data_IF_402984082207
#
_entry.id   IF_402984082207
#
_cell.length_a   1.000
_cell.length_b   1.000
_cell.length_c   1.000
_cell.angle_alpha   90.00
_cell.angle_beta   90.00
_cell.angle_gamma   90.00
#
_symmetry.space_group_name_H-M   'P 1'
#
loop_
_entity.id
_entity.type
_entity.pdbx_description
1 polymer ?
#
# COMPACT_ATOMS: atom_id res chain seq x y z
N UNK A 1 25.78 -21.68 7.44
CA UNK A 1 24.85 -21.63 6.46
C UNK A 1 23.79 -20.46 7.33
N UNK A 2 23.32 -19.40 7.18
CA UNK A 2 23.04 -18.55 7.26
C UNK A 2 21.53 -18.06 7.49
N UNK A 3 20.69 -18.49 8.09
CA UNK A 3 19.05 -18.37 8.25
C UNK A 3 18.95 -17.01 8.94
N UNK A 4 18.58 -16.01 8.65
CA UNK A 4 18.77 -14.94 8.31
C UNK A 4 17.59 -13.85 7.68
N UNK A 5 16.86 -14.77 7.18
CA UNK A 5 16.14 -14.24 5.44
C UNK A 5 14.85 -13.85 5.96
N UNK A 6 14.02 -14.37 7.49
CA UNK A 6 13.05 -13.96 7.62
C UNK A 6 12.48 -12.56 8.33
N UNK A 7 14.07 -12.22 9.16
CA UNK A 7 13.93 -11.24 10.19
C UNK A 7 14.38 -9.81 8.91
N UNK A 8 14.73 -10.26 8.15
CA UNK A 8 15.44 -8.75 7.20
C UNK A 8 14.50 -8.57 6.23
N UNK A 9 13.71 -10.10 5.74
CA UNK A 9 12.31 -9.66 4.79
C UNK A 9 11.47 -8.46 5.95
N UNK A 10 11.31 -9.16 7.12
CA UNK A 10 10.54 -8.23 7.86
C UNK A 10 10.40 -7.00 8.25
N UNK A 11 11.73 -6.40 8.57
CA UNK A 11 12.75 -5.11 8.41
C UNK A 11 11.96 -4.61 7.18
N UNK A 12 12.24 -5.01 5.80
CA UNK A 12 12.37 -4.39 4.56
C UNK A 12 11.02 -3.70 4.62
N UNK A 13 10.27 -4.74 4.63
CA UNK A 13 8.81 -4.36 4.67
C UNK A 13 7.99 -3.38 5.66
N UNK A 14 8.60 -3.46 6.71
CA UNK A 14 8.33 -2.35 7.30
C UNK A 14 8.79 -0.85 7.17
N UNK A 15 10.02 -0.87 6.99
CA UNK A 15 11.01 0.47 6.14
C UNK A 15 9.87 0.54 4.84
N UNK A 16 9.73 0.04 3.89
CA UNK A 16 8.90 -0.21 2.80
C UNK A 16 7.82 0.58 2.90
N UNK A 17 6.82 0.15 3.88
CA UNK A 17 5.32 0.70 4.16
C UNK A 17 5.47 1.79 4.43
N UNK A 18 6.37 2.53 5.57
CA UNK A 18 6.26 3.67 5.69
C UNK A 18 6.92 4.55 5.12
N UNK A 19 8.17 4.43 3.92
CA UNK A 19 8.58 4.99 2.96
C UNK A 19 7.16 5.10 1.65
N UNK A 20 6.32 4.48 1.54
CA UNK A 20 5.18 4.48 0.66
C UNK A 20 4.16 5.17 1.42
N UNK A 21 4.01 5.29 2.74
CA UNK A 21 2.94 5.65 3.33
C UNK A 21 2.95 7.46 3.12
N UNK A 22 4.52 7.40 3.47
CA UNK A 22 5.13 9.05 3.57
C UNK A 22 4.83 9.57 2.18
N UNK A 23 5.10 8.91 0.71
CA UNK A 23 5.11 9.09 -0.44
C UNK A 23 3.31 9.49 -0.50
N UNK A 24 2.42 8.52 -0.80
CA UNK A 24 1.42 8.74 -0.79
C UNK A 24 0.48 9.42 -0.03
N UNK A 25 0.80 10.06 1.35
CA UNK A 25 0.44 11.36 2.33
C UNK A 25 0.84 11.90 1.62
N UNK A 26 1.98 12.00 1.20
CA UNK A 26 2.66 13.71 0.13
C UNK A 26 1.81 13.95 -0.56
N UNK A 27 0.96 12.94 -1.25
CA UNK A 27 -0.06 13.37 -2.68
C UNK A 27 -1.60 13.77 -2.49
N UNK A 28 -2.14 13.88 -0.65
CA UNK A 28 -3.04 14.57 -0.24
C UNK A 28 -3.11 16.18 0.05
N UNK A 29 -4.03 16.76 -0.42
CA UNK A 29 -4.13 18.35 0.52
C UNK A 29 -4.68 18.12 2.19
N UNK A 30 -4.33 18.73 2.90
CA UNK A 30 -5.11 18.68 4.33
C UNK A 30 -6.51 19.02 4.18
N UNK A 31 -7.44 19.57 3.10
CA UNK A 31 -8.62 20.16 3.08
C UNK A 31 -9.55 19.25 2.15
N UNK A 32 -10.53 18.92 3.39
CA UNK A 32 -11.91 18.18 3.32
C UNK A 32 -12.47 16.54 3.16
N UNK A 33 -13.38 16.06 3.13
CA UNK A 33 -13.70 15.01 3.12
C UNK A 33 -12.77 13.62 2.43
N UNK A 34 -12.14 14.34 1.71
CA UNK A 34 -11.43 13.24 1.01
C UNK A 34 -9.68 13.35 1.42
N UNK A 35 -9.62 13.76 2.67
CA UNK A 35 -8.08 13.90 2.54
C UNK A 35 -7.70 12.45 3.42
N UNK A 36 -5.72 12.67 3.48
CA UNK A 36 -5.59 11.14 4.72
C UNK A 36 -6.19 10.79 5.11
N UNK A 37 -6.94 11.18 6.36
CA UNK A 37 -7.76 10.54 6.95
C UNK A 37 -8.72 9.78 6.22
N UNK A 38 -9.11 9.81 5.21
CA UNK A 38 -10.08 8.83 4.44
C UNK A 38 -9.33 7.53 4.21
N UNK A 39 -7.51 7.90 3.37
CA UNK A 39 -6.77 5.99 3.27
C UNK A 39 -6.56 5.31 4.65
N UNK A 40 -6.57 6.66 5.52
CA UNK A 40 -6.41 5.80 7.36
C UNK A 40 -7.61 5.03 7.82
N UNK A 41 -8.87 5.18 7.62
CA UNK A 41 -10.20 4.67 7.84
C UNK A 41 -10.06 3.40 7.08
N UNK A 42 -9.94 3.58 5.89
CA UNK A 42 -10.39 2.63 4.89
C UNK A 42 -9.08 1.35 4.97
N UNK A 43 -7.49 1.71 5.77
CA UNK A 43 -6.32 1.14 5.80
C UNK A 43 -6.92 -0.01 6.82
N UNK A 44 -7.59 0.31 7.87
CA UNK A 44 -7.97 0.12 9.48
C UNK A 44 -9.41 -0.40 9.18
N UNK A 45 -9.81 -0.37 8.31
CA UNK A 45 -11.03 -1.70 8.15
C UNK A 45 -10.64 -2.48 7.29
N UNK A 46 -9.68 -2.50 6.12
CA UNK A 46 -9.38 -3.65 5.84
C UNK A 46 -8.59 -4.15 6.12
N UNK A 47 -7.63 -3.58 6.99
CA UNK A 47 -6.72 -4.90 8.39
C UNK A 47 -7.83 -5.53 9.15
N UNK A 48 -8.80 -5.02 9.58
CA UNK A 48 -9.98 -5.97 10.29
C UNK A 48 -11.04 -6.57 9.59
N UNK A 49 -11.24 -6.86 8.27
CA UNK A 49 -11.86 -7.42 7.49
C UNK A 49 -10.79 -8.73 7.06
N UNK A 50 -10.01 -8.47 6.62
CA UNK A 50 -8.75 -9.06 6.37
C UNK A 50 -8.22 -10.10 7.31
N UNK A 51 -8.29 -9.88 8.65
CA UNK A 51 -7.66 -10.60 9.76
C UNK A 51 -8.98 -11.68 10.18
N UNK A 52 -10.40 -11.42 10.01
CA UNK A 52 -10.86 -12.27 9.91
C UNK A 52 -11.20 -12.89 8.59
N UNK A 53 -11.20 -12.73 7.67
CA UNK A 53 -11.47 -13.50 6.07
C UNK A 53 -10.06 -14.19 6.14
N UNK A 54 -8.98 -14.22 6.91
CA UNK A 54 -7.78 -14.49 6.50
C UNK A 54 -6.71 -14.53 5.26
N UNK A 55 -6.97 -12.89 4.68
CA UNK A 55 -6.35 -12.61 3.83
C UNK A 55 -4.97 -12.14 3.88
N UNK A 56 -4.49 -12.12 3.36
CA UNK A 56 -2.67 -11.17 2.57
C UNK A 56 -3.10 -9.82 3.33
N UNK A 57 -2.71 -9.80 4.88
CA UNK A 57 -2.78 -8.11 5.01
C UNK A 57 -1.41 -7.40 4.69
N UNK A 58 -0.36 -8.12 4.24
CA UNK A 58 0.36 -7.36 3.53
C UNK A 58 0.48 -6.32 2.10
N UNK A 59 -0.86 -7.17 1.34
CA UNK A 59 -0.92 -6.89 -0.10
C UNK A 59 -2.32 -5.55 0.40
N UNK A 60 -3.32 -6.37 1.07
CA UNK A 60 -4.53 -5.66 1.51
C UNK A 60 -3.66 -4.31 2.32
N UNK A 61 -2.61 -3.73 2.98
CA UNK A 61 -2.18 -2.77 3.73
C UNK A 61 -1.41 -1.78 2.61
N UNK A 62 -1.00 -2.20 1.27
CA UNK A 62 -0.32 -1.60 0.14
C UNK A 62 -1.53 -1.12 -0.87
N UNK A 63 -2.62 -2.06 -1.26
CA UNK A 63 -3.58 -1.48 -1.55
C UNK A 63 -4.20 -0.58 -1.04
N UNK A 64 -4.17 -0.56 -0.14
CA UNK A 64 -4.80 0.88 0.96
C UNK A 64 -4.50 1.72 0.61
N UNK A 65 -3.15 2.06 1.04
CA UNK A 65 -2.55 2.83 0.74
C UNK A 65 -2.44 3.54 -0.80
N UNK A 66 -2.15 2.56 -1.49
CA UNK A 66 -2.16 3.30 -2.98
C UNK A 66 -4.03 3.66 -3.78
N UNK A 67 -4.90 3.11 -3.08
CA UNK A 67 -6.13 3.01 -4.11
C UNK A 67 -6.74 4.40 -4.55
N UNK A 68 -6.22 5.64 -3.43
CA UNK A 68 -6.97 6.71 -4.09
C UNK A 68 -5.89 7.66 -4.88
N UNK A 69 -3.95 7.54 -4.78
CA UNK A 69 -3.22 8.38 -4.54
C UNK A 69 -3.21 8.91 -6.04
N UNK A 70 -3.23 8.71 -7.11
CA UNK A 70 -4.09 9.26 -8.48
C UNK A 70 -5.12 9.97 -8.52
N UNK A 71 -5.68 11.17 -8.36
CA UNK A 71 -7.09 12.07 -7.85
C UNK A 71 -7.64 12.19 -8.97
N UNK A 72 -6.40 13.02 -10.18
CA UNK A 72 -6.93 14.16 -11.41
C UNK A 72 -7.88 13.50 -12.79
N UNK A 73 -7.33 11.94 -12.52
CA UNK A 73 -8.09 11.62 -13.68
C UNK A 73 -9.56 10.47 -13.61
N UNK A 74 -10.05 10.61 -14.66
CA UNK A 74 -11.14 10.10 -14.50
C UNK A 74 -11.26 8.62 -14.19
N UNK A 75 -10.55 7.94 -14.58
CA UNK A 75 -9.86 6.80 -14.41
C UNK A 75 -8.47 6.21 -13.27
N UNK A 76 -9.03 7.46 -11.72
CA UNK A 76 -8.31 6.77 -11.00
C UNK A 76 -7.90 5.93 -10.54
N UNK A 77 -8.54 4.86 -10.48
CA UNK A 77 -8.34 3.50 -9.95
C UNK A 77 -7.40 3.02 -10.77
N UNK A 78 -7.70 2.83 -12.36
CA UNK A 78 -6.57 1.96 -12.88
C UNK A 78 -5.07 2.43 -12.56
N UNK A 79 -5.45 4.12 -12.80
CA UNK A 79 -3.70 4.41 -12.61
C UNK A 79 -3.28 4.24 -11.27
N UNK A 80 -3.92 4.42 -10.33
CA UNK A 80 -3.65 3.79 -8.85
C UNK A 80 -2.90 2.64 -8.85
N UNK A 81 -3.60 1.71 -9.10
CA UNK A 81 -3.01 0.61 -9.58
C UNK A 81 -1.90 0.18 -10.52
N UNK A 82 -2.26 0.64 -11.34
CA UNK A 82 -0.86 0.86 -12.23
C UNK A 82 0.88 1.69 -11.67
N UNK A 83 0.53 3.05 -11.35
CA UNK A 83 1.42 3.41 -10.19
C UNK A 83 1.88 2.64 -9.15
N UNK A 84 0.83 2.14 -8.09
CA UNK A 84 1.29 1.09 -7.37
C UNK A 84 1.87 -0.29 -7.62
N UNK A 85 2.02 -0.75 -8.67
CA UNK A 85 2.70 -1.86 -8.98
C UNK A 85 3.67 -1.42 -9.58
N UNK A 86 3.93 -0.19 -10.54
CA UNK A 86 5.70 0.56 -10.55
C UNK A 86 6.19 0.86 -9.75
N UNK A 87 5.62 1.36 -8.55
CA UNK A 87 6.29 1.39 -7.08
C UNK A 87 6.63 0.45 -6.82
N UNK A 88 6.42 -0.72 -6.74
CA UNK A 88 6.33 -1.48 -5.73
C UNK A 88 7.00 -2.66 -6.42
N UNK A 89 7.50 -2.78 -7.64
CA UNK A 89 8.66 -3.59 -8.79
C UNK A 89 9.59 -2.78 -8.76
N UNK A 90 9.62 -1.33 -8.63
CA UNK A 90 10.80 -0.51 -8.20
C UNK A 90 11.80 -0.62 -7.09
N UNK A 91 10.84 -0.74 -6.23
CA UNK A 91 11.30 -1.16 -4.58
C UNK A 91 11.56 -2.62 -4.17
N UNK A 92 11.72 -3.29 -5.28
CA UNK A 92 11.85 -4.83 -4.92
C UNK A 92 10.62 -5.89 -4.85
N UNK A 93 9.83 -5.39 -4.81
CA UNK A 93 8.61 -6.62 -3.98
C UNK A 93 8.36 -7.90 -5.34
N UNK A 94 7.84 -8.36 -5.00
CA UNK A 94 8.29 -10.00 -5.79
C UNK A 94 6.91 -9.71 -6.62
N UNK A 95 6.96 -10.04 -8.03
CA UNK A 95 5.50 -10.43 -8.91
C UNK A 95 4.34 -10.23 -8.18
N UNK A 96 3.93 -11.47 -7.13
CA UNK A 96 3.22 -11.83 -6.53
C UNK A 96 2.29 -11.26 -6.17
N UNK A 97 3.16 -9.83 -5.31
CA UNK A 97 2.35 -9.03 -4.26
C UNK A 97 2.46 -7.88 -5.93
N UNK A 98 3.24 -7.74 -6.56
CA UNK A 98 3.32 -6.55 -7.65
C UNK A 98 1.54 -6.49 -8.14
N UNK A 99 1.14 -7.91 -8.88
CA UNK A 99 -0.08 -8.14 -9.53
C UNK A 99 -1.19 -8.17 -8.51
N UNK A 100 -1.22 -8.30 -7.40
CA UNK A 100 -2.33 -8.25 -6.03
C UNK A 100 -2.70 -7.27 -5.76
N UNK A 101 -1.52 -6.07 -5.95
CA UNK A 101 -2.32 -4.85 -5.41
C UNK A 101 -2.20 -3.66 -6.41
#
# INVERSE_FOLDING_TARGET
>A
MLTSSSGQRSSFYRDAIRYIEAMCKAAFDDVGSHGWEHVERVRALCKKIGEKEGADLLVLDLAALFHDVIRISEDHAMQSAEFARSVLSTMGFGAEICNAV
#
